data_IF_435039911163
#
_entry.id   IF_435039911163
#
_cell.length_a   1.000
_cell.length_b   1.000
_cell.length_c   1.000
_cell.angle_alpha   90.00
_cell.angle_beta   90.00
_cell.angle_gamma   90.00
#
_symmetry.space_group_name_H-M   'P 1'
#
loop_
_entity.id
_entity.type
_entity.pdbx_description
1 polymer ?
#
# COMPACT_ATOMS: atom_id res chain seq x y z
N UNK A 1 -23.99 29.36 14.83
CA UNK A 1 -22.66 28.47 14.79
C UNK A 1 -22.60 27.14 14.24
N UNK A 2 -21.62 27.57 13.20
CA UNK A 2 -20.80 25.68 12.78
C UNK A 2 -20.28 25.99 11.48
N UNK A 3 -18.88 26.79 11.45
CA UNK A 3 -18.19 26.52 9.96
C UNK A 3 -16.70 25.46 10.34
N UNK A 4 -16.78 24.32 10.05
CA UNK A 4 -15.09 23.98 10.08
C UNK A 4 -15.24 23.69 8.18
N UNK A 5 -15.15 24.81 7.29
CA UNK A 5 -15.06 24.98 6.35
C UNK A 5 -13.63 25.69 5.48
N UNK A 6 -12.76 26.06 6.42
CA UNK A 6 -11.76 26.73 6.20
C UNK A 6 -10.46 25.65 6.54
N UNK A 7 -10.36 24.23 6.42
CA UNK A 7 -9.26 23.34 7.05
C UNK A 7 -9.29 22.68 5.18
N UNK A 8 -10.19 22.17 4.77
CA UNK A 8 -9.89 21.65 3.40
C UNK A 8 -9.13 21.86 2.49
N UNK A 9 -9.38 23.47 2.23
CA UNK A 9 -8.10 24.06 1.46
C UNK A 9 -6.75 23.95 1.56
N UNK A 10 -6.41 23.85 2.90
CA UNK A 10 -4.95 23.91 3.13
C UNK A 10 -4.12 22.61 2.84
N UNK A 11 -4.83 21.66 2.55
CA UNK A 11 -4.52 20.10 2.59
C UNK A 11 -4.15 20.18 1.03
N UNK A 12 -5.20 20.88 0.12
CA UNK A 12 -5.08 20.97 -1.15
C UNK A 12 -4.12 21.50 -2.07
N UNK A 13 -2.93 22.18 -0.58
CA UNK A 13 -1.42 22.69 -1.50
C UNK A 13 -0.51 21.43 -1.31
N UNK A 14 -0.61 20.98 -0.55
CA UNK A 14 0.57 19.53 -0.65
C UNK A 14 0.42 18.47 -1.35
N UNK A 15 0.83 17.83 -1.83
CA UNK A 15 0.95 16.56 -2.46
C UNK A 15 0.81 15.82 -1.80
N UNK A 16 1.02 14.28 -1.68
CA UNK A 16 0.81 13.17 -0.79
C UNK A 16 2.30 12.71 -0.96
N UNK A 17 2.73 11.96 -0.08
CA UNK A 17 3.83 11.19 -0.26
C UNK A 17 3.67 10.40 -1.51
N UNK A 18 4.70 9.92 -2.31
CA UNK A 18 4.81 9.06 -3.40
C UNK A 18 5.37 7.48 -3.37
N UNK A 19 5.03 7.13 -1.71
CA UNK A 19 5.09 5.90 -1.31
C UNK A 19 3.35 5.41 -0.77
N UNK A 20 3.33 4.30 -1.91
CA UNK A 20 2.25 3.67 -1.39
C UNK A 20 2.00 3.47 0.23
N UNK A 21 0.55 4.13 0.73
CA UNK A 21 0.06 4.25 1.76
C UNK A 21 0.81 4.98 2.61
N UNK A 22 1.52 5.59 2.31
CA UNK A 22 2.03 6.85 3.22
C UNK A 22 1.01 8.21 3.06
N UNK A 23 0.68 8.53 3.62
CA UNK A 23 -0.43 9.71 3.65
C UNK A 23 0.37 11.38 4.13
N UNK A 24 0.98 11.04 4.07
CA UNK A 24 2.53 12.41 4.44
C UNK A 24 2.91 13.24 3.85
N UNK A 25 2.08 14.27 3.57
CA UNK A 25 2.21 15.72 2.74
C UNK A 25 3.07 16.08 2.33
N UNK A 26 3.78 16.27 1.44
CA UNK A 26 5.21 16.61 0.65
C UNK A 26 4.75 18.20 -0.04
N UNK A 27 5.67 18.54 -0.12
CA UNK A 27 5.90 19.83 -1.28
C UNK A 27 5.63 19.74 -2.95
N UNK A 28 6.20 18.73 -3.57
CA UNK A 28 6.51 18.49 -5.14
C UNK A 28 5.02 17.12 -5.38
N UNK A 29 4.89 17.20 -6.07
CA UNK A 29 4.11 15.59 -6.61
C UNK A 29 5.62 14.65 -6.87
N UNK A 30 5.06 13.64 -6.35
CA UNK A 30 6.48 12.80 -6.51
C UNK A 30 7.71 13.24 -5.67
N UNK A 31 7.30 13.71 -4.66
CA UNK A 31 8.43 13.43 -3.30
C UNK A 31 8.57 12.47 -2.16
N UNK A 32 9.22 12.41 -1.74
CA UNK A 32 9.33 11.21 -0.74
C UNK A 32 9.08 11.82 0.72
N UNK A 33 8.76 11.96 1.76
CA UNK A 33 8.28 12.34 3.19
C UNK A 33 9.91 11.93 3.58
N UNK A 34 10.70 12.53 4.43
CA UNK A 34 11.47 12.68 5.35
C UNK A 34 11.78 11.20 6.26
N UNK A 35 10.74 10.58 6.57
CA UNK A 35 10.20 9.61 7.64
C UNK A 35 10.61 8.79 6.31
N UNK A 36 9.92 8.30 5.11
CA UNK A 36 9.94 7.55 3.77
C UNK A 36 11.50 7.51 3.42
N UNK A 37 11.84 8.56 3.24
CA UNK A 37 13.48 8.35 2.54
C UNK A 37 14.36 8.16 4.02
N UNK A 38 14.32 8.43 5.56
CA UNK A 38 15.37 7.95 6.55
C UNK A 38 15.17 6.09 6.15
N UNK A 39 13.85 5.80 6.13
CA UNK A 39 13.35 4.30 6.14
C UNK A 39 13.61 3.39 4.66
N UNK A 40 13.45 3.95 3.76
CA UNK A 40 14.09 3.44 2.36
C UNK A 40 15.12 3.92 1.56
N UNK A 41 15.30 5.25 1.84
CA UNK A 41 16.39 5.96 1.11
C UNK A 41 17.31 5.25 0.01
N UNK A 42 18.15 4.22 0.64
CA UNK A 42 18.87 3.50 0.24
C UNK A 42 18.17 2.08 -1.36
N UNK A 43 16.64 2.02 -0.85
CA UNK A 43 16.06 1.49 -2.10
C UNK A 43 15.09 2.28 -2.86
N UNK A 44 15.00 3.51 -2.87
CA UNK A 44 14.21 4.65 -3.70
C UNK A 44 15.26 4.57 -5.09
N UNK A 45 14.55 4.32 -5.79
CA UNK A 45 15.22 4.68 -7.23
C UNK A 45 14.27 5.80 -7.99
N UNK A 46 15.02 6.60 -8.41
CA UNK A 46 14.31 7.84 -9.51
C UNK A 46 13.88 7.16 -10.74
N UNK A 47 12.23 7.05 -10.81
CA UNK A 47 11.72 6.55 -11.79
C UNK A 47 12.71 7.64 -13.01
N UNK A 48 13.34 6.67 -14.02
CA UNK A 48 13.39 7.89 -15.19
C UNK A 48 12.17 8.33 -16.17
N UNK A 49 12.27 9.69 -16.67
CA UNK A 49 11.13 9.82 -17.35
C UNK A 49 11.07 9.49 -18.11
N UNK A 50 9.67 8.96 -18.40
CA UNK A 50 9.00 7.80 -19.54
C UNK A 50 9.13 8.26 -20.96
N UNK A 51 9.05 8.18 -21.84
CA UNK A 51 8.90 8.94 -23.39
C UNK A 51 7.35 8.90 -23.48
N UNK A 52 6.94 10.47 -23.02
CA UNK A 52 5.19 10.57 -23.01
C UNK A 52 4.67 10.65 -21.76
N UNK A 53 5.68 10.59 -20.63
CA UNK A 53 4.92 11.00 -19.10
C UNK A 53 4.52 12.28 -19.26
N UNK A 54 3.12 13.08 -20.36
CA UNK A 54 2.82 14.64 -19.67
C UNK A 54 2.23 13.91 -18.33
N UNK A 55 3.16 15.26 -17.70
CA UNK A 55 2.12 15.56 -15.99
C UNK A 55 0.89 15.16 -15.87
N UNK A 56 0.14 14.42 -15.40
CA UNK A 56 -1.50 14.62 -15.04
C UNK A 56 -1.88 16.45 -14.85
N UNK A 57 -1.71 17.31 -15.89
CA UNK A 57 -2.79 18.16 -15.66
C UNK A 57 -4.31 17.38 -15.68
N UNK A 58 -5.29 17.67 -14.65
CA UNK A 58 -6.13 17.43 -14.16
C UNK A 58 -7.53 17.66 -14.95
N UNK A 59 -7.44 17.07 -16.19
CA UNK A 59 -8.96 17.54 -17.03
C UNK A 59 -9.77 16.52 -17.39
N UNK A 60 -11.16 17.18 -16.68
CA UNK A 60 -12.43 17.09 -16.38
C UNK A 60 -12.62 15.39 -17.55
N UNK A 61 -12.46 14.76 -16.65
CA UNK A 61 -13.44 13.16 -17.86
C UNK A 61 -14.54 12.38 -17.41
N UNK A 62 -15.86 13.06 -18.04
CA UNK A 62 -16.93 12.20 -18.11
C UNK A 62 -16.75 10.25 -18.19
N UNK A 63 -17.06 9.49 -17.64
CA UNK A 63 -17.32 8.08 -17.56
C UNK A 63 -17.33 7.78 -19.28
N UNK A 64 -16.32 6.78 -19.41
CA UNK A 64 -15.86 5.83 -20.47
C UNK A 64 -15.83 4.26 -19.66
N UNK A 65 -16.64 3.69 -19.46
CA UNK A 65 -16.90 2.20 -19.08
C UNK A 65 -15.85 1.15 -19.33
N UNK A 66 -14.65 0.56 -18.69
CA UNK A 66 -13.75 -0.55 -18.66
C UNK A 66 -14.86 -1.69 -18.31
N UNK A 67 -15.16 -3.04 -19.22
CA UNK A 67 -15.98 -4.18 -18.53
C UNK A 67 -15.42 -5.03 -17.28
N UNK A 68 -15.85 -5.30 -16.68
CA UNK A 68 -15.94 -6.21 -15.50
C UNK A 68 -15.41 -7.26 -15.96
N UNK A 69 -14.08 -7.95 -16.17
CA UNK A 69 -13.53 -8.91 -16.11
C UNK A 69 -12.70 -9.25 -14.39
N UNK A 70 -14.03 -10.54 -14.16
CA UNK A 70 -13.58 -10.95 -12.49
C UNK A 70 -12.25 -10.93 -12.07
N UNK A 71 -12.09 -10.11 -10.95
CA UNK A 71 -10.98 -10.68 -10.12
C UNK A 71 -11.15 -11.27 -9.22
N UNK A 72 -10.91 -12.46 -8.76
CA UNK A 72 -11.45 -13.17 -8.04
C UNK A 72 -11.35 -12.65 -6.82
N UNK A 73 -12.31 -11.94 -6.26
CA UNK A 73 -12.98 -11.37 -4.84
C UNK A 73 -13.26 -12.43 -3.13
N UNK A 74 -11.74 -13.41 -3.11
CA UNK A 74 -12.28 -14.08 -1.80
C UNK A 74 -10.57 -14.38 -1.23
N UNK A 75 -9.89 -13.20 -0.92
CA UNK A 75 -8.87 -13.37 -0.20
C UNK A 75 -9.47 -12.91 1.44
N UNK A 76 -10.06 -14.41 1.63
CA UNK A 76 -10.23 -14.11 3.43
C UNK A 76 -9.12 -13.94 4.04
N UNK A 77 -8.96 -12.31 3.91
CA UNK A 77 -8.04 -11.81 5.09
C UNK A 77 -8.44 -12.89 6.61
N UNK A 78 -7.89 -13.78 6.67
CA UNK A 78 -7.97 -13.93 8.18
C UNK A 78 -6.76 -14.14 9.05
N UNK A 79 -6.36 -13.19 10.00
CA UNK A 79 -5.51 -12.08 10.30
C UNK A 79 -4.58 -13.40 10.97
N UNK A 80 -5.23 -14.68 11.40
CA UNK A 80 -4.81 -15.57 12.42
C UNK A 80 -4.36 -16.79 11.01
N UNK A 81 -4.64 -16.41 10.12
CA UNK A 81 -4.31 -17.81 8.89
C UNK A 81 -3.83 -17.12 7.14
N UNK A 82 -2.13 -17.33 7.15
CA UNK A 82 -1.26 -16.76 5.69
C UNK A 82 -0.52 -17.69 5.01
N UNK A 83 -0.57 -16.73 3.78
CA UNK A 83 0.44 -18.06 2.88
C UNK A 83 2.01 -17.70 2.89
N UNK A 84 2.57 -19.02 2.48
CA UNK A 84 4.13 -18.72 2.32
C UNK A 84 5.05 -17.99 3.81
N UNK A 85 4.35 -18.36 4.96
CA UNK A 85 4.96 -18.34 6.28
C UNK A 85 5.49 -19.11 6.60
N UNK A 86 6.92 -18.90 7.35
CA UNK A 86 8.41 -19.59 7.88
C UNK A 86 7.36 -20.43 8.90
N UNK A 87 7.64 -22.02 9.08
CA UNK A 87 6.95 -22.13 10.20
C UNK A 87 8.23 -22.25 10.99
N UNK A 88 7.64 -22.15 12.24
CA UNK A 88 8.48 -22.22 13.82
C UNK A 88 9.07 -23.60 14.08
N UNK A 89 7.99 -24.29 13.77
CA UNK A 89 8.82 -25.77 14.08
C UNK A 89 9.48 -26.67 13.14
N UNK A 90 9.11 -26.51 11.62
CA UNK A 90 9.84 -27.15 10.64
C UNK A 90 10.82 -26.09 9.74
N UNK A 91 10.36 -24.74 10.20
CA UNK A 91 11.44 -23.78 9.39
C UNK A 91 11.49 -23.86 7.73
N UNK A 92 10.36 -24.60 7.12
CA UNK A 92 9.98 -24.41 5.46
C UNK A 92 8.56 -23.45 5.37
N UNK A 93 8.76 -23.28 4.65
CA UNK A 93 7.45 -21.84 4.07
C UNK A 93 5.92 -22.60 3.48
N UNK A 94 5.42 -22.48 4.69
CA UNK A 94 3.76 -22.86 3.96
C UNK A 94 2.44 -21.86 4.44
N UNK A 95 1.65 -22.38 4.04
CA UNK A 95 0.22 -21.91 4.47
C UNK A 95 0.05 -22.13 6.39
N UNK A 96 0.29 -20.98 7.49
CA UNK A 96 0.72 -21.67 8.50
C UNK A 96 -0.86 -20.21 9.23
N UNK A 97 -1.05 -21.15 10.52
CA UNK A 97 -1.96 -20.33 11.72
C UNK A 97 -0.76 -19.59 12.44
N UNK A 98 -1.85 -18.54 13.09
CA UNK A 98 -0.74 -17.86 13.98
C UNK A 98 -1.08 -18.38 15.64
N UNK A 99 -0.47 -19.27 16.14
CA UNK A 99 -0.48 -20.40 17.16
C UNK A 99 0.47 -19.61 18.11
N UNK A 100 -0.32 -18.28 19.33
CA UNK A 100 0.17 -17.75 20.59
C UNK A 100 1.64 -17.00 19.75
N UNK A 101 1.29 -15.65 19.11
CA UNK A 101 2.38 -15.52 18.34
C UNK A 101 3.29 -16.24 17.43
N UNK A 102 2.71 -17.59 17.05
CA UNK A 102 4.06 -17.99 16.66
C UNK A 102 3.54 -18.22 14.88
N UNK A 103 3.99 -18.58 13.97
CA UNK A 103 3.49 -19.46 12.59
C UNK A 103 3.80 -21.19 13.04
N UNK A 104 2.70 -21.51 12.52
CA UNK A 104 2.26 -23.24 12.50
C UNK A 104 2.03 -23.56 11.35
N UNK A 105 2.72 -24.35 10.99
CA UNK A 105 1.81 -25.06 9.08
C UNK A 105 0.78 -26.36 9.61
N UNK A 106 0.25 -26.23 9.09
CA UNK A 106 -1.36 -27.56 9.52
C UNK A 106 -0.50 -28.98 10.05
N UNK A 107 0.48 -29.12 9.41
CA UNK A 107 1.06 -30.34 9.81
C UNK A 107 1.58 -30.42 11.45
N UNK A 108 2.59 -29.41 11.75
CA UNK A 108 3.15 -28.82 13.12
C UNK A 108 2.36 -28.73 14.17
N UNK A 109 0.99 -28.25 13.85
CA UNK A 109 -0.33 -28.11 14.34
C UNK A 109 -0.94 -29.13 15.08
N UNK A 110 -0.39 -30.12 14.31
CA UNK A 110 -1.43 -31.59 14.18
C UNK A 110 -0.13 -32.66 15.16
N UNK A 111 0.60 -32.01 15.25
CA UNK A 111 1.97 -33.28 16.18
C UNK A 111 1.64 -32.88 17.45
#
# INVERSE_FOLDING_TARGET
>A
MTEPRHQLTQLDLFAPCAIPTCETPVTESGDVCTGCQNAFGHMLQPRPPAPGDVSPQLEDAHTVGVPAGAIPTASTNDPDRKANQRCWLCEERRTCQKVSGRWECRACTRR
#
